data_IF_494029984316
#
_entry.id   IF_494029984316
#
_cell.length_a   1.000
_cell.length_b   1.000
_cell.length_c   1.000
_cell.angle_alpha   90.00
_cell.angle_beta   90.00
_cell.angle_gamma   90.00
#
_symmetry.space_group_name_H-M   'P 1'
#
loop_
_entity.id
_entity.type
_entity.pdbx_description
1 polymer ?
#
# COMPACT_ATOMS: atom_id res chain seq x y z
N UNK A 1 4.20 -11.65 -5.90
CA UNK A 1 4.36 -10.15 -6.43
C UNK A 1 6.24 -9.93 -5.71
N UNK A 2 6.66 -9.34 -7.10
CA UNK A 2 7.92 -8.65 -6.26
C UNK A 2 7.92 -7.68 -5.24
N UNK A 3 8.13 -8.69 -3.92
CA UNK A 3 8.75 -6.91 -3.34
C UNK A 3 10.14 -6.07 -3.69
N UNK A 4 8.96 -4.86 -4.26
CA UNK A 4 10.52 -3.56 -4.27
C UNK A 4 10.89 -3.41 -2.73
N UNK A 5 12.47 -4.11 -3.34
CA UNK A 5 13.34 -3.99 -2.54
C UNK A 5 13.26 -3.16 -1.37
N UNK A 6 12.85 -3.44 -0.41
CA UNK A 6 12.56 -2.24 1.03
C UNK A 6 14.06 -1.12 0.79
N UNK A 7 14.82 -2.16 0.53
CA UNK A 7 16.35 -1.39 0.23
C UNK A 7 16.57 -0.28 -0.97
N UNK A 8 15.82 -0.16 -1.98
CA UNK A 8 15.65 0.67 -3.14
C UNK A 8 14.82 2.05 -2.83
N UNK A 9 13.88 1.42 -1.96
CA UNK A 9 13.01 2.99 -1.32
C UNK A 9 13.52 3.58 -0.48
N UNK A 10 14.72 3.01 0.26
CA UNK A 10 15.22 3.31 1.36
C UNK A 10 16.82 4.23 1.30
N UNK A 11 17.13 4.00 0.09
CA UNK A 11 17.82 5.12 -0.73
C UNK A 11 17.28 5.55 -1.37
N UNK A 12 16.24 5.98 -1.77
CA UNK A 12 15.81 7.70 -2.35
C UNK A 12 15.09 8.70 -1.11
N UNK A 13 14.94 7.53 0.10
CA UNK A 13 14.28 8.40 1.11
C UNK A 13 15.69 8.97 1.67
N UNK A 14 16.60 8.19 1.55
CA UNK A 14 18.26 8.65 2.44
C UNK A 14 18.81 9.85 1.93
N UNK A 15 18.46 10.42 0.54
CA UNK A 15 19.26 11.01 -0.09
C UNK A 15 18.73 12.44 0.09
N UNK A 16 17.05 12.28 0.56
CA UNK A 16 16.15 13.42 0.97
C UNK A 16 16.67 14.83 1.70
N UNK A 17 16.40 15.92 1.26
CA UNK A 17 16.64 16.94 1.78
C UNK A 17 15.09 18.04 2.48
N UNK A 18 15.68 18.37 3.44
CA UNK A 18 14.64 19.54 3.82
C UNK A 18 14.80 20.71 4.01
N UNK A 19 14.39 21.68 3.31
CA UNK A 19 13.96 23.15 3.58
C UNK A 19 13.61 23.77 4.77
N UNK A 20 13.84 24.74 4.85
CA UNK A 20 13.20 25.84 6.48
C UNK A 20 12.01 25.89 6.76
N UNK A 21 11.33 25.86 5.46
CA UNK A 21 9.87 25.58 5.29
C UNK A 21 9.03 24.64 5.26
N UNK A 22 9.59 23.82 5.58
CA UNK A 22 9.67 21.78 5.80
C UNK A 22 9.64 21.20 4.44
N UNK A 23 9.23 22.37 3.23
CA UNK A 23 9.59 21.34 2.13
C UNK A 23 10.65 20.54 1.46
N UNK A 24 10.43 19.55 1.05
CA UNK A 24 11.54 18.49 0.84
C UNK A 24 12.03 18.08 -0.53
N UNK A 25 13.10 17.87 -0.88
CA UNK A 25 13.95 18.04 -2.73
C UNK A 25 15.31 17.04 -2.40
N UNK A 26 15.22 16.80 -3.61
CA UNK A 26 16.03 15.80 -3.96
C UNK A 26 16.81 16.83 -4.96
N UNK A 27 18.72 16.16 -4.91
CA UNK A 27 19.82 17.17 -5.73
C UNK A 27 19.25 15.78 -6.80
N UNK A 28 19.23 16.37 -8.36
CA UNK A 28 19.47 15.56 -9.52
C UNK A 28 21.17 15.15 -9.23
N UNK A 29 22.04 14.96 -9.30
CA UNK A 29 23.03 14.40 -8.87
C UNK A 29 23.34 12.76 -8.27
N UNK A 30 22.75 13.11 -7.13
CA UNK A 30 22.52 11.83 -6.24
C UNK A 30 21.41 11.04 -6.45
N UNK A 31 20.24 11.16 -6.99
CA UNK A 31 19.24 10.76 -7.99
C UNK A 31 19.87 9.78 -9.02
N UNK A 32 20.51 10.65 -9.88
CA UNK A 32 21.65 10.16 -10.91
C UNK A 32 22.21 8.62 -10.59
N UNK A 33 23.27 8.67 -9.41
CA UNK A 33 23.86 7.49 -8.53
C UNK A 33 22.67 6.37 -8.17
N UNK A 34 21.42 6.85 -7.35
CA UNK A 34 20.69 5.83 -7.03
C UNK A 34 19.88 5.27 -8.25
N UNK A 35 19.51 5.88 -9.22
CA UNK A 35 19.06 5.19 -10.39
C UNK A 35 20.03 4.51 -11.70
N UNK A 36 21.23 4.49 -11.06
CA UNK A 36 22.18 3.33 -11.35
C UNK A 36 22.60 4.33 -13.01
N UNK A 37 22.63 5.95 -13.07
CA UNK A 37 23.01 6.47 -13.66
C UNK A 37 24.57 6.84 -14.19
N UNK A 38 25.41 6.27 -14.23
CA UNK A 38 27.06 6.66 -14.16
C UNK A 38 27.36 7.94 -15.42
N UNK A 39 26.85 8.33 -15.75
CA UNK A 39 27.37 9.02 -17.24
C UNK A 39 26.10 10.58 -16.89
N UNK A 40 26.45 11.85 -16.05
CA UNK A 40 25.33 12.80 -16.11
C UNK A 40 24.56 13.07 -17.52
N UNK A 41 25.35 13.22 -18.70
CA UNK A 41 25.06 13.71 -20.37
C UNK A 41 23.92 12.54 -20.22
N UNK A 42 23.60 11.45 -19.55
CA UNK A 42 22.73 10.59 -20.13
C UNK A 42 21.49 10.73 -19.09
N UNK A 43 21.85 10.95 -18.08
CA UNK A 43 20.59 11.23 -17.07
C UNK A 43 20.18 12.67 -17.04
N UNK A 44 20.99 13.85 -17.69
CA UNK A 44 20.03 14.83 -18.29
C UNK A 44 19.31 14.94 -19.47
N UNK A 45 19.07 13.78 -20.25
CA UNK A 45 18.40 13.68 -21.30
C UNK A 45 16.73 13.33 -20.56
N UNK A 46 17.47 12.41 -19.50
CA UNK A 46 16.30 11.75 -18.65
C UNK A 46 15.16 12.58 -18.02
N UNK A 47 16.10 13.34 -17.43
CA UNK A 47 15.99 15.40 -16.87
C UNK A 47 14.57 16.02 -17.87
N UNK A 48 15.64 16.23 -19.38
CA UNK A 48 15.09 17.11 -20.25
C UNK A 48 13.39 16.35 -20.66
N UNK A 49 13.26 15.19 -20.74
CA UNK A 49 12.27 14.50 -21.04
C UNK A 49 10.89 14.63 -20.30
N UNK A 50 11.54 14.61 -18.67
CA UNK A 50 11.16 14.57 -17.39
C UNK A 50 10.38 16.47 -17.21
N UNK A 51 10.64 17.52 -17.52
CA UNK A 51 10.88 18.66 -17.63
C UNK A 51 9.34 18.87 -19.18
N UNK A 52 10.02 18.20 -20.14
CA UNK A 52 8.54 17.92 -21.19
C UNK A 52 7.53 17.10 -20.86
N UNK A 53 7.69 16.56 -20.08
CA UNK A 53 6.26 15.83 -19.82
C UNK A 53 5.55 16.74 -18.57
N UNK A 54 6.51 17.49 -17.59
CA UNK A 54 5.89 18.61 -16.84
C UNK A 54 5.25 19.64 -17.57
N UNK A 55 6.25 20.41 -18.06
CA UNK A 55 4.95 21.34 -18.79
C UNK A 55 3.90 21.32 -19.71
N UNK A 56 3.77 19.77 -20.43
CA UNK A 56 2.61 19.66 -21.27
C UNK A 56 1.57 19.15 -20.35
N UNK A 57 1.94 18.87 -19.29
CA UNK A 57 0.23 18.56 -17.80
C UNK A 57 0.00 19.84 -17.16
N UNK A 58 1.10 20.80 -17.78
CA UNK A 58 0.48 21.96 -16.86
C UNK A 58 1.21 22.42 -15.81
N UNK A 59 2.16 21.70 -15.61
CA UNK A 59 3.30 21.91 -13.85
C UNK A 59 3.84 22.85 -14.34
N UNK A 60 4.41 24.20 -13.63
CA UNK A 60 5.32 24.77 -13.47
C UNK A 60 7.33 24.41 -13.41
N UNK A 61 8.08 24.38 -14.64
CA UNK A 61 8.93 23.21 -14.42
C UNK A 61 10.01 24.31 -13.72
N UNK A 62 10.04 25.31 -13.16
CA UNK A 62 10.67 26.10 -12.74
C UNK A 62 10.66 25.81 -11.14
N UNK A 63 9.67 25.40 -10.74
CA UNK A 63 8.97 25.17 -9.39
C UNK A 63 9.66 23.73 -9.15
N UNK A 64 9.02 22.27 -10.33
CA UNK A 64 9.54 21.06 -10.02
C UNK A 64 11.23 20.98 -10.46
N UNK A 65 11.67 21.21 -11.43
CA UNK A 65 13.30 20.86 -11.40
C UNK A 65 14.00 22.36 -11.49
N UNK A 66 14.03 22.95 -10.35
CA UNK A 66 14.76 24.35 -9.79
C UNK A 66 16.35 24.34 -9.89
N UNK A 67 16.85 24.76 -11.02
CA UNK A 67 18.18 24.56 -11.55
C UNK A 67 18.82 25.53 -10.46
N UNK A 68 20.25 25.26 -9.99
CA UNK A 68 21.16 25.25 -8.86
C UNK A 68 22.56 25.31 -9.64
N UNK A 69 23.63 25.74 -8.89
CA UNK A 69 24.91 25.60 -9.19
C UNK A 69 25.85 24.64 -8.14
N UNK A 70 26.19 23.47 -8.16
CA UNK A 70 27.13 22.89 -6.90
C UNK A 70 28.51 22.95 -6.83
N UNK A 71 28.84 23.71 -6.32
CA UNK A 71 30.24 23.91 -6.19
C UNK A 71 31.07 22.29 -6.02
N UNK A 72 32.01 21.75 -6.55
CA UNK A 72 33.19 20.19 -5.99
C UNK A 72 34.36 20.80 -6.46
N UNK A 73 34.94 20.46 -5.17
CA UNK A 73 36.19 20.60 -5.23
C UNK A 73 36.62 19.66 -6.28
N UNK A 74 37.49 20.07 -7.00
CA UNK A 74 38.81 19.38 -8.35
C UNK A 74 39.98 19.40 -7.83
N UNK A 75 40.46 18.68 -7.67
CA UNK A 75 42.30 18.76 -6.62
C UNK A 75 42.79 20.41 -5.98
N UNK A 76 43.15 21.25 -6.48
CA UNK A 76 43.29 22.41 -5.98
C UNK A 76 42.65 23.41 -5.98
N UNK A 77 41.31 23.48 -6.72
CA UNK A 77 40.29 24.46 -7.37
C UNK A 77 39.21 23.84 -7.18
N UNK A 78 38.28 24.64 -6.93
CA UNK A 78 36.42 24.43 -6.92
C UNK A 78 36.42 24.65 -8.19
N UNK A 79 35.30 24.19 -8.72
CA UNK A 79 34.41 23.61 -10.60
C UNK A 79 32.73 24.28 -9.85
N UNK A 80 32.41 24.93 -10.18
CA UNK A 80 31.21 24.85 -10.60
C UNK A 80 30.13 23.82 -11.44
N UNK A 81 29.12 23.23 -10.78
CA UNK A 81 28.57 21.92 -11.92
C UNK A 81 27.07 22.33 -12.10
N UNK A 82 26.52 22.12 -13.03
CA UNK A 82 25.11 22.34 -12.91
C UNK A 82 24.38 21.15 -12.29
N UNK A 83 23.26 21.72 -11.13
CA UNK A 83 22.47 20.36 -10.67
C UNK A 83 20.83 20.88 -10.35
N UNK A 84 20.09 19.98 -10.19
CA UNK A 84 18.64 20.81 -9.92
C UNK A 84 18.20 20.34 -8.68
N UNK A 85 18.02 21.06 -8.18
CA UNK A 85 16.49 20.76 -6.81
C UNK A 85 15.32 20.24 -7.45
N UNK A 86 15.36 18.74 -7.05
CA UNK A 86 13.82 18.02 -7.50
C UNK A 86 12.53 17.69 -6.22
N UNK A 87 11.56 18.78 -7.07
CA UNK A 87 10.41 18.09 -5.88
C UNK A 87 10.41 16.19 -5.81
N UNK A 88 9.76 15.83 -5.56
CA UNK A 88 8.99 14.23 -5.45
C UNK A 88 8.35 13.93 -6.62
N UNK A 89 7.70 15.34 -7.04
CA UNK A 89 6.83 15.24 -8.51
C UNK A 89 7.75 14.47 -9.37
N UNK A 90 8.88 15.46 -9.22
CA UNK A 90 10.13 15.77 -10.43
C UNK A 90 10.41 14.06 -10.72
N UNK A 91 11.08 13.93 -9.53
CA UNK A 91 11.37 12.76 -9.19
C UNK A 91 10.81 11.24 -9.88
N UNK A 92 9.44 11.16 -9.75
CA UNK A 92 8.57 10.66 -9.85
C UNK A 92 8.41 10.34 -12.26
N UNK A 93 8.63 11.80 -12.48
CA UNK A 93 8.37 12.09 -13.52
C UNK A 93 9.73 11.59 -14.40
N UNK A 94 10.65 11.65 -13.50
CA UNK A 94 12.26 11.25 -14.09
C UNK A 94 12.17 9.87 -14.34
N UNK A 95 11.86 8.94 -12.80
CA UNK A 95 11.87 7.64 -13.33
C UNK A 95 10.82 6.95 -14.02
N UNK A 96 9.91 7.64 -14.05
CA UNK A 96 8.89 7.29 -15.58
C UNK A 96 9.49 7.52 -16.38
N UNK A 97 10.27 8.43 -17.17
CA UNK A 97 11.01 8.74 -18.61
C UNK A 97 12.86 7.65 -18.42
N UNK A 98 12.76 7.33 -17.51
CA UNK A 98 14.23 6.56 -17.36
C UNK A 98 14.43 5.25 -18.13
N UNK A 99 15.71 5.15 -18.63
CA UNK A 99 15.71 3.82 -19.22
C UNK A 99 15.49 2.75 -18.50
N UNK A 100 13.94 1.21 -18.69
CA UNK A 100 13.71 0.65 -18.84
C UNK A 100 14.44 -0.50 -18.10
N UNK A 101 15.88 -0.56 -19.30
CA UNK A 101 16.86 -1.65 -19.30
C UNK A 101 17.16 -1.80 -17.81
N UNK A 102 17.46 -1.01 -16.78
CA UNK A 102 18.07 -0.49 -15.49
C UNK A 102 16.82 -0.88 -14.47
N UNK A 103 17.50 -2.27 -13.53
CA UNK A 103 16.55 -2.60 -13.17
C UNK A 103 15.60 -1.80 -12.15
N UNK A 104 16.37 -0.81 -11.31
CA UNK A 104 15.81 -0.14 -10.80
C UNK A 104 14.67 0.87 -11.49
N UNK A 105 14.78 1.25 -12.59
CA UNK A 105 14.14 1.85 -13.09
C UNK A 105 12.47 1.37 -13.80
N UNK A 106 12.96 -0.57 -13.99
CA UNK A 106 11.63 -1.44 -14.09
C UNK A 106 10.63 -1.30 -13.04
N UNK A 107 11.54 -1.60 -12.00
CA UNK A 107 10.93 -1.77 -10.61
C UNK A 107 10.13 -0.37 -10.13
N UNK A 108 10.66 0.65 -10.02
CA UNK A 108 9.89 1.98 -10.14
C UNK A 108 8.45 2.22 -10.95
N UNK A 109 9.03 1.88 -12.37
CA UNK A 109 7.82 1.70 -13.55
C UNK A 109 6.76 1.19 -12.95
N UNK A 110 7.25 -0.60 -12.70
CA UNK A 110 6.02 -1.49 -11.93
C UNK A 110 5.56 -1.02 -10.80
N UNK A 111 6.36 -0.28 -9.69
CA UNK A 111 5.69 -0.17 -8.85
C UNK A 111 4.55 1.22 -9.48
N UNK A 112 4.70 2.04 -10.05
CA UNK A 112 3.79 3.22 -10.45
C UNK A 112 2.37 2.34 -10.87
N UNK A 113 2.17 1.65 -11.65
CA UNK A 113 1.73 1.01 -12.43
C UNK A 113 0.74 0.36 -11.31
N UNK A 114 1.30 -0.50 -10.55
CA UNK A 114 0.38 -1.15 -9.34
C UNK A 114 -0.44 -0.34 -8.52
N UNK A 115 0.15 1.16 -8.07
CA UNK A 115 -0.16 1.85 -7.43
C UNK A 115 -1.20 2.91 -8.01
N UNK A 116 -0.92 3.36 -9.01
CA UNK A 116 -1.93 4.29 -10.02
C UNK A 116 -3.04 2.43 -9.99
N UNK A 117 -3.22 1.69 -10.23
CA UNK A 117 -4.46 0.61 -10.45
C UNK A 117 -4.93 0.86 -9.13
N UNK A 118 -4.27 0.58 -7.68
CA UNK A 118 -5.13 0.20 -6.87
C UNK A 118 -6.22 1.62 -6.35
N UNK A 119 -5.27 2.85 -6.87
CA UNK A 119 -5.83 4.04 -6.62
C UNK A 119 -7.06 4.42 -7.21
N UNK A 120 -7.57 3.74 -8.54
CA UNK A 120 -8.45 3.47 -9.64
C UNK A 120 -9.38 2.92 -8.93
N UNK A 121 -8.89 1.55 -8.35
CA UNK A 121 -9.93 0.48 -7.99
C UNK A 121 -10.35 1.41 -6.68
N UNK A 122 -10.05 1.85 -5.77
CA UNK A 122 -10.30 2.63 -4.55
C UNK A 122 -11.16 4.16 -4.89
N UNK A 123 -10.58 4.72 -6.07
CA UNK A 123 -11.74 5.93 -6.62
C UNK A 123 -12.97 4.93 -7.06
N UNK A 124 -13.02 3.77 -7.81
CA UNK A 124 -14.56 3.12 -8.31
C UNK A 124 -15.04 2.76 -6.84
N UNK A 125 -14.56 2.15 -6.26
CA UNK A 125 -15.11 2.02 -4.97
C UNK A 125 -15.65 2.97 -4.55
N UNK A 126 -15.44 3.86 -3.72
CA UNK A 126 -15.72 5.51 -3.39
C UNK A 126 -16.56 6.29 -3.79
N UNK A 127 -17.02 5.63 -5.23
CA UNK A 127 -18.17 6.41 -6.04
C UNK A 127 -19.28 5.41 -6.33
N UNK A 128 -18.95 4.30 -5.72
CA UNK A 128 -20.15 3.39 -5.41
C UNK A 128 -20.78 3.85 -4.41
N UNK A 129 -22.56 3.67 -4.88
CA UNK A 129 -23.52 3.96 -3.67
C UNK A 129 -23.68 2.96 -2.35
N UNK A 130 -24.23 3.32 -1.36
CA UNK A 130 -24.14 2.13 0.07
C UNK A 130 -24.10 1.15 -0.46
N UNK A 131 -25.42 0.82 -1.49
CA UNK A 131 -26.15 -0.43 -1.02
C UNK A 131 -24.80 -1.56 -2.09
N UNK A 132 -24.31 -0.93 -3.10
CA UNK A 132 -22.55 -1.57 -3.86
C UNK A 132 -21.98 -1.81 -3.56
N UNK A 133 -21.32 -1.10 -2.60
CA UNK A 133 -19.86 -1.06 -1.68
C UNK A 133 -20.76 -2.42 -0.69
N UNK A 134 -21.62 -2.72 0.05
CA UNK A 134 -22.34 -3.61 0.64
C UNK A 134 -22.29 -4.84 -0.31
N UNK A 135 -22.71 -4.94 -1.81
CA UNK A 135 -22.18 -6.09 -2.16
C UNK A 135 -21.53 -6.70 -2.60
N UNK A 136 -20.05 -5.72 -3.28
CA UNK A 136 -18.76 -5.81 -3.16
C UNK A 136 -17.99 -6.66 -1.82
N UNK A 137 -17.92 -5.82 -0.81
CA UNK A 137 -17.85 -6.11 0.32
C UNK A 137 -18.39 -7.42 0.62
N UNK A 138 -19.44 -7.76 0.68
CA UNK A 138 -20.64 -8.97 1.32
C UNK A 138 -19.59 -10.26 0.21
N UNK A 139 -19.76 -9.91 -1.19
CA UNK A 139 -18.61 -10.75 -1.75
C UNK A 139 -17.55 -11.56 -2.01
N UNK A 140 -16.56 -10.39 -1.53
CA UNK A 140 -15.40 -10.64 -0.66
C UNK A 140 -14.93 -11.29 0.28
N UNK A 141 -16.18 -11.19 1.57
CA UNK A 141 -16.48 -11.58 2.98
C UNK A 141 -16.05 -13.14 2.73
N UNK A 142 -17.71 -13.43 1.58
CA UNK A 142 -17.61 -14.67 1.18
C UNK A 142 -16.58 -15.47 0.37
N UNK A 143 -15.77 -15.05 0.01
CA UNK A 143 -14.60 -16.05 -0.37
C UNK A 143 -13.42 -16.25 1.15
N UNK A 144 -13.15 -15.04 1.31
CA UNK A 144 -12.16 -14.89 2.48
C UNK A 144 -13.11 -15.39 3.88
N UNK A 145 -14.57 -15.97 3.78
CA UNK A 145 -14.52 -16.79 4.94
C UNK A 145 -14.53 -18.34 4.41
N UNK A 146 -14.63 -18.83 3.34
CA UNK A 146 -14.44 -19.99 2.89
C UNK A 146 -13.00 -20.25 3.21
N UNK A 147 -11.88 -19.51 3.05
CA UNK A 147 -10.61 -19.55 3.14
C UNK A 147 -10.63 -19.82 4.48
N UNK A 148 -10.90 -18.73 5.30
CA UNK A 148 -10.88 -18.90 6.97
C UNK A 148 -11.48 -19.95 7.39
N UNK A 149 -12.64 -20.45 6.88
CA UNK A 149 -12.53 -21.95 6.95
C UNK A 149 -11.92 -23.07 6.77
N UNK A 150 -11.44 -23.18 5.79
CA UNK A 150 -10.13 -24.11 5.37
C UNK A 150 -8.89 -23.99 5.97
N UNK A 151 -8.50 -22.91 6.39
CA UNK A 151 -6.96 -22.93 6.77
C UNK A 151 -7.64 -23.20 8.92
N UNK A 152 -8.65 -22.69 8.98
CA UNK A 152 -9.04 -22.95 10.49
C UNK A 152 -9.17 -24.74 10.76
N UNK A 153 -9.47 -25.03 10.07
CA UNK A 153 -9.61 -27.12 9.93
C UNK A 153 -8.51 -27.58 9.65
N UNK A 154 -7.84 -26.46 9.08
CA UNK A 154 -6.36 -27.23 8.64
C UNK A 154 -5.24 -26.81 10.09
N UNK A 155 -5.68 -26.03 10.99
CA UNK A 155 -5.45 -25.64 12.27
C UNK A 155 -6.14 -26.68 13.26
N UNK A 156 -7.21 -27.19 13.27
CA UNK A 156 -7.48 -28.07 13.90
C UNK A 156 -8.80 -27.73 14.27
N UNK A 157 -9.75 -26.93 14.24
CA UNK A 157 -11.03 -26.72 14.05
C UNK A 157 -11.32 -27.83 13.43
N UNK A 158 -12.01 -28.64 14.19
CA UNK A 158 -12.93 -29.98 13.42
C UNK A 158 -14.84 -29.87 13.53
N UNK A 159 -14.91 -29.87 14.51
CA UNK A 159 -16.29 -29.71 15.23
C UNK A 159 -17.14 -28.88 14.65
N UNK A 160 -18.55 -29.16 14.30
CA UNK A 160 -19.47 -28.25 14.34
C UNK A 160 -19.44 -26.99 15.78
N UNK A 161 -19.32 -27.40 16.57
CA UNK A 161 -19.10 -26.65 17.97
C UNK A 161 -17.95 -26.10 18.07
N UNK A 162 -16.98 -26.65 17.63
CA UNK A 162 -15.44 -25.82 17.65
C UNK A 162 -15.68 -24.80 16.50
N UNK A 163 -16.03 -25.13 15.66
CA UNK A 163 -16.46 -23.44 14.39
C UNK A 163 -17.17 -22.63 14.81
N UNK A 164 -18.35 -22.92 15.35
CA UNK A 164 -19.18 -22.01 16.09
C UNK A 164 -18.63 -21.06 17.32
N UNK A 165 -17.59 -21.96 18.51
CA UNK A 165 -16.82 -20.95 19.11
C UNK A 165 -16.21 -20.50 18.27
N UNK A 166 -15.52 -20.90 17.41
CA UNK A 166 -14.45 -19.80 16.59
C UNK A 166 -15.01 -18.59 16.11
N UNK A 167 -15.87 -18.99 15.41
CA UNK A 167 -16.81 -17.85 14.47
C UNK A 167 -17.25 -17.11 15.43
N UNK A 168 -17.64 -17.09 16.77
CA UNK A 168 -17.84 -15.85 17.55
C UNK A 168 -16.59 -15.66 18.37
N UNK A 169 -15.91 -16.00 18.66
CA UNK A 169 -14.77 -15.30 19.09
C UNK A 169 -14.30 -14.27 18.47
N UNK A 170 -14.35 -14.46 16.96
CA UNK A 170 -14.14 -13.60 16.27
C UNK A 170 -15.01 -12.27 16.10
N UNK A 171 -16.38 -12.42 16.42
CA UNK A 171 -17.48 -11.30 16.98
C UNK A 171 -16.98 -10.93 17.72
N UNK A 172 -16.53 -11.68 18.84
CA UNK A 172 -16.37 -10.68 20.47
C UNK A 172 -15.23 -9.88 20.09
N UNK A 173 -14.00 -10.51 19.88
CA UNK A 173 -12.92 -9.66 19.77
C UNK A 173 -12.70 -8.34 18.74
N UNK A 174 -13.43 -8.18 17.53
CA UNK A 174 -13.96 -7.49 17.09
C UNK A 174 -15.34 -5.85 17.56
N UNK A 175 -15.95 -6.87 18.24
CA UNK A 175 -17.37 -6.03 18.82
C UNK A 175 -17.06 -5.77 20.38
N UNK A 176 -16.04 -5.69 21.12
CA UNK A 176 -15.49 -5.79 22.50
C UNK A 176 -16.12 -6.28 23.64
N UNK A 177 -16.08 -7.75 22.68
CA UNK A 177 -16.45 -9.00 23.77
C UNK A 177 -18.29 -9.07 23.73
N UNK A 178 -18.76 -8.36 22.80
CA UNK A 178 -20.51 -9.11 22.29
C UNK A 178 -20.48 -10.62 21.31
N UNK A 179 -20.89 -11.15 21.66
CA UNK A 179 -21.21 -12.27 20.84
C UNK A 179 -22.38 -12.28 19.56
N UNK A 180 -22.55 -12.99 19.04
CA UNK A 180 -23.16 -13.06 18.09
C UNK A 180 -25.11 -12.98 18.83
N UNK A 181 -25.30 -13.35 19.70
CA UNK A 181 -26.59 -12.98 20.24
C UNK A 181 -27.03 -11.62 20.52
N UNK A 182 -25.61 -11.03 21.33
CA UNK A 182 -26.04 -9.46 21.78
C UNK A 182 -25.58 -8.64 20.71
N UNK A 183 -24.56 -9.51 19.89
CA UNK A 183 -24.89 -8.43 18.21
C UNK A 183 -26.22 -8.50 17.51
N UNK A 184 -27.11 -10.11 17.99
CA UNK A 184 -28.62 -9.50 17.47
C UNK A 184 -29.83 -8.78 18.16
N UNK A 185 -29.27 -8.70 18.97
CA UNK A 185 -30.13 -7.71 20.16
C UNK A 185 -29.75 -6.41 20.15
N UNK A 186 -28.60 -6.29 19.85
CA UNK A 186 -28.24 -4.78 19.65
C UNK A 186 -28.52 -4.03 18.57
N UNK A 187 -28.84 -5.05 17.39
CA UNK A 187 -29.43 -4.95 16.04
C UNK A 187 -30.87 -4.72 15.80
N UNK A 188 -31.88 -5.47 16.79
CA UNK A 188 -33.12 -5.93 17.04
C UNK A 188 -33.49 -6.67 15.69
N UNK A 189 -32.32 -7.84 15.24
CA UNK A 189 -32.28 -9.02 14.63
C UNK A 189 -33.48 -10.14 15.39
N UNK A 190 -33.90 -10.74 14.36
CA UNK A 190 -34.36 -11.90 14.94
C UNK A 190 -33.79 -13.08 14.43
N UNK A 191 -33.35 -14.17 15.17
CA UNK A 191 -32.78 -15.44 14.83
C UNK A 191 -32.27 -16.03 13.15
N UNK A 192 -33.36 -15.51 12.77
CA UNK A 192 -33.40 -16.15 10.93
C UNK A 192 -32.42 -14.83 10.44
N UNK A 193 -32.55 -14.12 11.11
CA UNK A 193 -31.53 -12.60 10.00
C UNK A 193 -30.09 -13.41 10.26
N UNK A 194 -29.31 -12.84 9.16
CA UNK A 194 -27.84 -13.11 9.51
C UNK A 194 -27.60 -11.72 9.45
N UNK A 195 -26.60 -11.41 10.63
CA UNK A 195 -25.84 -10.51 11.09
C UNK A 195 -25.51 -9.46 9.94
N UNK A 196 -24.02 -10.02 8.87
CA UNK A 196 -23.71 -9.61 8.01
C UNK A 196 -24.79 -8.88 7.04
N UNK A 197 -25.67 -9.25 6.66
CA UNK A 197 -26.86 -8.96 5.75
C UNK A 197 -27.94 -7.25 6.64
N UNK A 198 -27.47 -7.14 7.69
CA UNK A 198 -27.71 -5.37 8.36
C UNK A 198 -26.75 -5.19 8.79
N UNK A 199 -25.67 -4.97 7.98
CA UNK A 199 -24.23 -4.09 8.50
C UNK A 199 -24.33 -3.16 7.06
N UNK A 200 -23.35 -2.08 7.41
CA UNK A 200 -23.51 -1.29 6.60
C UNK A 200 -21.65 -1.21 6.08
N UNK A 201 -21.72 -0.88 4.72
CA UNK A 201 -20.17 -1.22 4.10
C UNK A 201 -19.13 -1.24 5.14
N UNK A 202 -18.69 -0.16 6.03
CA UNK A 202 -17.75 0.31 6.77
C UNK A 202 -17.46 -0.81 7.24
N UNK A 203 -18.72 -1.26 8.54
CA UNK A 203 -18.83 -2.27 9.28
C UNK A 203 -18.41 -4.14 8.42
N UNK A 204 -19.15 -4.22 7.17
CA UNK A 204 -18.42 -5.15 6.23
C UNK A 204 -17.25 -5.30 6.07
N UNK A 205 -16.53 -3.66 6.25
CA UNK A 205 -15.07 -3.60 5.63
C UNK A 205 -14.38 -4.57 7.11
N UNK A 206 -14.74 -4.17 8.18
CA UNK A 206 -14.06 -4.40 9.28
C UNK A 206 -13.94 -5.56 9.57
N UNK A 207 -15.10 -6.97 9.26
CA UNK A 207 -15.50 -7.64 9.48
C UNK A 207 -14.94 -8.70 8.07
N UNK A 208 -14.61 -8.23 7.37
CA UNK A 208 -13.41 -8.75 6.13
C UNK A 208 -12.07 -8.57 6.63
N UNK A 209 -11.17 -7.13 7.00
CA UNK A 209 -10.19 -7.25 7.71
C UNK A 209 -9.85 -8.46 8.90
N UNK A 210 -10.93 -8.68 9.60
CA UNK A 210 -10.31 -9.49 10.53
C UNK A 210 -10.33 -11.07 10.49
N UNK A 211 -11.14 -11.43 8.86
CA UNK A 211 -11.43 -12.76 8.50
C UNK A 211 -9.85 -12.52 8.05
N UNK A 212 -9.64 -11.73 7.48
CA UNK A 212 -8.38 -12.51 6.11
C UNK A 212 -6.97 -12.09 6.85
N UNK A 213 -7.16 -11.43 8.21
CA UNK A 213 -6.06 -10.73 9.13
C UNK A 213 -5.75 -12.52 10.04
N UNK A 214 -6.74 -12.88 10.73
CA UNK A 214 -7.02 -14.61 10.97
C UNK A 214 -6.66 -15.40 10.52
N UNK A 215 -7.22 -15.57 8.87
CA UNK A 215 -6.53 -16.64 8.02
C UNK A 215 -4.56 -16.70 7.71
N UNK A 216 -4.24 -15.46 7.62
CA UNK A 216 -3.32 -15.21 7.26
C UNK A 216 -2.19 -15.29 8.74
N UNK A 217 -3.02 -14.83 9.88
CA UNK A 217 -2.48 -15.28 11.12
C UNK A 217 -1.90 -16.68 11.40
N UNK A 218 -3.28 -17.35 11.40
CA UNK A 218 -3.84 -19.01 11.36
C UNK A 218 -2.19 -19.89 10.23
N UNK A 219 -1.93 -19.27 9.09
CA UNK A 219 -0.97 -19.96 7.81
C UNK A 219 0.04 -19.39 8.36
N UNK A 220 0.71 -18.06 8.59
CA UNK A 220 1.88 -17.61 8.94
C UNK A 220 2.37 -18.25 9.96
N UNK A 221 1.58 -18.42 11.24
CA UNK A 221 1.96 -18.80 12.30
C UNK A 221 2.25 -19.95 12.60
N UNK A 222 1.76 -21.06 11.69
CA UNK A 222 0.96 -22.41 11.77
C UNK A 222 0.61 -22.90 13.15
N UNK A 223 -0.18 -21.86 13.35
CA UNK A 223 -1.09 -22.46 14.78
C UNK A 223 -1.32 -23.81 14.71
N UNK A 224 -1.75 -24.98 15.68
CA UNK A 224 -2.01 -26.08 16.05
C UNK A 224 -3.23 -26.14 16.72
N UNK A 225 -4.35 -26.40 16.86
CA UNK A 225 -5.10 -26.61 18.11
C UNK A 225 -6.55 -25.71 17.95
N UNK A 226 -7.39 -26.01 18.14
CA UNK A 226 -8.97 -25.40 18.02
C UNK A 226 -8.87 -24.14 18.85
N UNK A 227 -8.45 -24.33 20.20
CA UNK A 227 -8.45 -23.34 21.23
C UNK A 227 -7.48 -22.25 20.56
N UNK A 228 -6.04 -22.11 20.42
CA UNK A 228 -5.38 -21.68 19.76
C UNK A 228 -5.79 -20.94 18.66
N UNK A 229 -6.14 -21.70 17.68
CA UNK A 229 -6.74 -21.37 16.74
C UNK A 229 -7.74 -19.98 17.06
N UNK A 230 -8.78 -20.54 17.97
CA UNK A 230 -9.88 -19.72 18.33
C UNK A 230 -9.10 -18.37 19.23
N UNK A 231 -7.98 -18.39 19.61
CA UNK A 231 -7.59 -17.53 20.38
C UNK A 231 -6.94 -16.53 19.79
N UNK A 232 -6.09 -16.89 18.88
CA UNK A 232 -5.63 -15.87 17.45
C UNK A 232 -6.95 -15.17 16.61
N UNK A 233 -8.39 -16.01 16.54
CA UNK A 233 -9.92 -14.95 15.86
C UNK A 233 -10.11 -14.35 16.60
N UNK A 234 -9.94 -14.44 18.22
CA UNK A 234 -10.17 -13.40 19.06
C UNK A 234 -9.22 -11.78 19.28
N UNK A 235 -8.23 -12.31 19.00
CA UNK A 235 -7.35 -11.04 18.81
C UNK A 235 -7.20 -10.47 17.76
#
# INVERSE_FOLDING_TARGET
>A
MPNLKEKEYRKFEDIKYMRKDGSEYWSARELADVLDYSQWRNFQKVIDRAMIACESSGHEVAYDFAEVSKIVEAGATSKSIKDYELTRYACYLIMQNGDPRKEVIAFGQTYFAIQTYRQEIADHFNQLDEDRRRLVVRGDIKQWNQLLVETAHDAGVITNEEFAIFQNAGYMGLYGGLDVEDIHDRKGLTARQKILDYMGSTELIANLFRISQTEEKLRKDKVEGAEAATKVHYT
#
